data_IF_598919356968
#
_entry.id   IF_598919356968
#
_cell.length_a   1.000
_cell.length_b   1.000
_cell.length_c   1.000
_cell.angle_alpha   90.00
_cell.angle_beta   90.00
_cell.angle_gamma   90.00
#
_symmetry.space_group_name_H-M   'P 1'
#
loop_
_entity.id
_entity.type
_entity.pdbx_description
1 polymer ?
#
# COMPACT_ATOMS: atom_id res chain seq x y z
N UNK A 1 -49.13 33.81 30.25
CA UNK A 1 -49.73 32.05 31.04
C UNK A 1 -48.82 31.47 31.08
N UNK A 2 -48.02 31.36 32.14
CA UNK A 2 -48.21 31.52 33.56
C UNK A 2 -48.95 30.08 33.98
N UNK A 3 -47.95 29.17 35.08
CA UNK A 3 -47.48 28.91 36.02
C UNK A 3 -48.06 27.25 35.89
N UNK A 4 -46.67 26.43 36.82
CA UNK A 4 -46.23 26.46 38.20
C UNK A 4 -45.59 25.70 38.50
N UNK A 5 -44.50 25.30 39.26
CA UNK A 5 -43.70 24.59 39.92
C UNK A 5 -44.62 24.11 41.32
N UNK A 6 -44.37 22.73 41.28
CA UNK A 6 -43.64 23.31 43.14
C UNK A 6 -42.89 21.96 43.29
N UNK A 7 -41.91 22.45 44.29
CA UNK A 7 -40.66 21.63 44.79
C UNK A 7 -41.42 20.86 46.03
N UNK A 8 -40.38 19.51 46.75
CA UNK A 8 -40.92 19.05 47.55
C UNK A 8 -39.24 18.21 47.47
N UNK A 9 -38.46 18.19 48.70
CA UNK A 9 -38.54 18.40 49.98
C UNK A 9 -37.35 17.28 50.31
N UNK A 10 -36.25 17.33 51.44
CA UNK A 10 -35.19 16.44 51.73
C UNK A 10 -36.10 15.73 53.01
N UNK A 11 -35.18 14.24 52.39
CA UNK A 11 -35.34 13.88 54.40
C UNK A 11 -34.28 12.80 54.42
N UNK A 12 -33.03 14.02 55.18
CA UNK A 12 -31.88 13.01 55.57
C UNK A 12 -32.48 11.88 56.72
N UNK A 13 -31.64 10.65 56.41
CA UNK A 13 -31.64 9.56 57.74
C UNK A 13 -30.13 9.16 57.90
N UNK A 14 -29.82 9.67 58.78
CA UNK A 14 -27.99 9.09 59.65
C UNK A 14 -28.35 7.81 59.92
N UNK A 15 -27.95 7.06 59.62
CA UNK A 15 -27.45 5.45 60.85
C UNK A 15 -26.47 5.53 61.26
N UNK A 16 -26.47 5.48 61.92
CA UNK A 16 -24.84 4.86 62.67
C UNK A 16 -23.99 3.52 62.66
N UNK A 17 -22.64 3.81 62.87
CA UNK A 17 -21.80 3.13 62.73
C UNK A 17 -21.92 1.36 63.39
N UNK A 18 -21.38 0.21 63.24
CA UNK A 18 -21.25 -0.80 63.80
C UNK A 18 -20.20 -1.15 63.22
N UNK A 19 -19.25 -0.98 64.50
CA UNK A 19 -17.65 -1.72 63.51
C UNK A 19 -17.63 -3.40 63.62
N UNK A 20 -17.08 -4.05 62.87
CA UNK A 20 -16.54 -5.36 62.95
C UNK A 20 -15.23 -4.91 62.25
N UNK A 21 -14.24 -5.50 62.79
CA UNK A 21 -12.61 -5.67 62.81
C UNK A 21 -12.61 -6.92 61.90
N UNK A 22 -12.25 -7.08 60.77
CA UNK A 22 -12.58 -7.96 59.66
C UNK A 22 -10.66 -8.05 59.38
N UNK A 23 -10.27 -8.86 60.00
CA UNK A 23 -9.10 -9.38 59.79
C UNK A 23 -8.49 -9.86 58.17
N UNK A 24 -7.71 -8.75 57.70
CA UNK A 24 -7.28 -9.12 56.56
C UNK A 24 -6.17 -10.23 56.52
N UNK A 25 -6.31 -11.01 55.83
CA UNK A 25 -5.49 -12.21 55.42
C UNK A 25 -5.02 -11.87 53.91
N UNK A 26 -4.04 -10.96 53.98
CA UNK A 26 -3.12 -10.70 52.46
C UNK A 26 -3.30 -12.45 51.60
N UNK A 27 -3.31 -12.09 50.54
CA UNK A 27 -3.38 -13.09 49.38
C UNK A 27 -1.69 -13.61 49.22
N UNK A 28 -1.59 -14.80 49.55
CA UNK A 28 -0.30 -15.28 49.12
C UNK A 28 -0.06 -14.91 47.14
N UNK A 29 1.33 -13.73 47.35
CA UNK A 29 1.55 -13.89 46.13
C UNK A 29 2.32 -14.76 45.22
N UNK A 30 1.54 -15.51 44.75
CA UNK A 30 1.75 -16.48 43.95
C UNK A 30 3.04 -16.04 42.57
N UNK A 31 4.26 -16.65 42.57
CA UNK A 31 5.36 -16.42 42.33
C UNK A 31 5.17 -16.13 40.24
N UNK A 32 5.16 -14.92 39.91
CA UNK A 32 4.96 -14.39 38.82
C UNK A 32 5.33 -15.50 37.57
N UNK A 33 4.17 -15.89 36.86
CA UNK A 33 4.35 -15.43 35.56
C UNK A 33 5.61 -14.40 34.62
N UNK A 34 6.04 -14.84 34.71
CA UNK A 34 7.11 -14.01 33.43
C UNK A 34 6.32 -14.16 31.97
N UNK A 35 5.45 -12.85 32.05
CA UNK A 35 5.06 -12.88 30.90
C UNK A 35 5.77 -13.13 29.73
N UNK A 36 6.05 -14.10 29.42
CA UNK A 36 6.97 -13.92 28.02
C UNK A 36 6.87 -12.27 26.74
N UNK A 37 7.42 -11.93 26.89
CA UNK A 37 7.22 -11.34 26.09
C UNK A 37 7.84 -11.57 24.65
N UNK A 38 6.53 -12.14 23.86
CA UNK A 38 6.29 -12.68 22.66
C UNK A 38 7.18 -11.59 21.67
N UNK A 39 8.18 -11.84 21.31
CA UNK A 39 8.69 -10.66 20.19
C UNK A 39 8.12 -10.30 19.29
N UNK A 40 7.35 -9.17 19.52
CA UNK A 40 6.63 -9.04 17.81
C UNK A 40 7.56 -8.94 16.78
N UNK A 41 7.30 -9.98 16.07
CA UNK A 41 8.05 -10.55 14.83
C UNK A 41 7.49 -9.08 13.97
N UNK A 42 8.44 -8.62 13.29
CA UNK A 42 7.93 -7.43 12.27
C UNK A 42 7.52 -7.93 11.19
N UNK A 43 6.09 -7.49 11.07
CA UNK A 43 5.18 -7.82 9.80
C UNK A 43 6.20 -8.30 8.87
N UNK A 44 6.47 -9.49 8.09
CA UNK A 44 7.10 -9.51 6.81
C UNK A 44 6.78 -8.54 5.84
N UNK A 45 7.85 -7.91 4.77
CA UNK A 45 7.89 -7.29 3.58
C UNK A 45 7.76 -8.21 2.96
N UNK A 46 6.75 -8.76 1.76
CA UNK A 46 6.89 -9.49 0.64
C UNK A 46 7.01 -8.53 -0.37
N UNK A 47 7.56 -8.13 -0.94
CA UNK A 47 7.41 -7.17 -2.50
C UNK A 47 7.60 -8.25 -3.42
N UNK A 48 7.27 -9.46 -3.52
CA UNK A 48 7.98 -10.20 -5.09
C UNK A 48 7.05 -11.83 -4.73
N UNK A 49 6.90 -12.61 -5.61
CA UNK A 49 6.98 -14.17 -5.81
C UNK A 49 7.93 -14.84 -4.95
N UNK A 50 8.93 -14.63 -5.15
CA UNK A 50 10.41 -15.39 -4.77
C UNK A 50 10.52 -15.37 -3.32
N UNK A 51 10.48 -13.99 -3.01
CA UNK A 51 10.21 -13.46 -1.48
C UNK A 51 8.98 -14.35 -1.06
N UNK A 52 7.75 -14.34 -1.08
CA UNK A 52 6.80 -15.19 -0.87
C UNK A 52 6.76 -17.16 -0.93
N UNK A 53 8.06 -16.82 -1.92
CA UNK A 53 8.07 -18.51 -1.94
C UNK A 53 8.97 -18.45 -0.73
N UNK A 54 10.17 -17.92 -0.09
CA UNK A 54 11.42 -18.22 0.88
C UNK A 54 10.43 -17.41 1.74
N UNK A 55 9.23 -16.93 2.08
CA UNK A 55 8.20 -16.98 3.64
C UNK A 55 7.64 -18.44 3.90
N UNK A 56 7.08 -18.87 2.71
CA UNK A 56 6.17 -20.01 3.22
C UNK A 56 8.11 -20.96 2.94
N UNK A 57 8.41 -21.47 2.64
CA UNK A 57 9.80 -22.22 2.98
C UNK A 57 10.30 -21.99 4.19
N UNK A 58 10.36 -21.02 5.26
CA UNK A 58 10.80 -20.58 6.62
C UNK A 58 9.94 -20.92 7.33
N UNK A 59 8.35 -20.40 6.82
CA UNK A 59 7.16 -21.08 7.70
C UNK A 59 6.19 -22.11 7.09
N UNK A 60 6.87 -23.43 7.27
CA UNK A 60 5.56 -24.39 6.61
C UNK A 60 4.74 -24.59 7.58
N UNK A 61 3.58 -24.68 7.11
CA UNK A 61 2.01 -25.42 7.22
C UNK A 61 1.39 -24.06 7.30
N UNK A 62 2.10 -22.58 7.16
CA UNK A 62 1.27 -21.24 7.05
C UNK A 62 1.00 -20.59 6.44
N UNK A 63 -0.23 -20.43 5.75
CA UNK A 63 -0.54 -20.01 4.77
C UNK A 63 0.51 -18.60 4.81
N UNK A 64 0.49 -17.48 3.63
CA UNK A 64 0.80 -16.12 3.37
C UNK A 64 -0.33 -15.15 3.66
N UNK A 65 0.42 -14.27 4.52
CA UNK A 65 -0.72 -13.27 4.90
C UNK A 65 -1.37 -12.60 3.73
N UNK A 66 -3.05 -12.58 3.74
CA UNK A 66 -3.87 -11.87 2.65
C UNK A 66 -3.32 -11.07 2.30
N UNK A 67 -2.57 -9.92 2.79
CA UNK A 67 -2.00 -8.75 1.81
C UNK A 67 -1.07 -9.27 0.88
N UNK A 68 -0.14 -10.40 0.88
CA UNK A 68 0.59 -10.96 -0.24
C UNK A 68 0.00 -12.02 -0.97
N UNK A 69 -1.49 -12.64 -1.06
CA UNK A 69 -2.07 -13.34 -1.39
C UNK A 69 -1.69 -13.33 -3.02
N UNK A 70 -1.27 -12.29 -3.70
CA UNK A 70 -1.25 -11.88 -4.75
C UNK A 70 -0.11 -12.63 -4.97
N UNK A 71 1.19 -12.80 -4.58
CA UNK A 71 2.44 -13.01 -4.55
C UNK A 71 2.19 -14.41 -4.41
N UNK A 72 1.18 -15.53 -4.02
CA UNK A 72 1.23 -17.10 -3.77
C UNK A 72 1.57 -17.21 -5.05
N UNK A 73 2.34 -18.00 -5.64
CA UNK A 73 2.25 -18.31 -7.11
C UNK A 73 3.25 -19.33 -6.62
N UNK A 74 3.07 -20.48 -7.21
CA UNK A 74 3.99 -21.83 -7.22
C UNK A 74 5.30 -21.66 -8.38
N UNK A 75 6.34 -21.59 -7.81
CA UNK A 75 7.51 -21.78 -9.16
C UNK A 75 8.34 -23.25 -8.76
N UNK A 76 8.63 -24.02 -9.10
CA UNK A 76 9.13 -25.48 -9.90
C UNK A 76 10.24 -25.41 -8.37
N UNK A 77 11.19 -24.32 -8.39
CA UNK A 77 11.97 -23.89 -7.10
C UNK A 77 12.61 -22.25 -7.27
N UNK A 78 12.98 -22.18 -6.31
CA UNK A 78 13.47 -20.94 -5.81
C UNK A 78 14.25 -20.78 -7.03
N UNK A 79 15.78 -20.94 -7.02
CA UNK A 79 16.44 -20.52 -8.26
C UNK A 79 15.98 -20.43 -9.26
N UNK A 80 14.59 -21.08 -9.74
CA UNK A 80 14.06 -20.68 -11.03
C UNK A 80 13.51 -19.30 -11.20
N UNK A 81 12.47 -19.14 -10.09
CA UNK A 81 11.88 -17.78 -9.63
C UNK A 81 12.93 -16.72 -9.69
N UNK A 82 13.75 -16.77 -9.19
CA UNK A 82 14.99 -15.44 -8.77
C UNK A 82 15.45 -15.59 -10.59
N UNK A 83 15.92 -16.41 -10.87
CA UNK A 83 16.10 -16.22 -12.56
C UNK A 83 15.42 -15.50 -13.39
N UNK A 84 13.78 -15.92 -13.16
CA UNK A 84 12.01 -15.09 -13.88
C UNK A 84 12.55 -14.32 -13.15
N UNK A 85 12.64 -13.74 -12.08
CA UNK A 85 12.52 -11.93 -11.50
C UNK A 85 13.40 -11.83 -11.94
N UNK A 86 15.02 -11.81 -12.07
CA UNK A 86 16.10 -11.18 -12.74
C UNK A 86 15.90 -10.81 -14.21
N UNK A 87 15.25 -11.94 -15.18
CA UNK A 87 15.46 -11.93 -16.52
C UNK A 87 13.89 -10.44 -16.49
N UNK A 88 13.46 -10.31 -15.80
CA UNK A 88 12.20 -9.45 -16.01
C UNK A 88 11.85 -8.23 -15.16
N UNK A 89 12.99 -8.24 -14.28
CA UNK A 89 12.94 -7.07 -13.82
C UNK A 89 14.40 -6.81 -13.29
N UNK A 90 15.09 -5.92 -14.57
CA UNK A 90 16.66 -5.51 -14.39
C UNK A 90 16.66 -4.43 -13.54
N UNK A 91 15.87 -3.95 -12.98
CA UNK A 91 15.54 -2.32 -12.12
C UNK A 91 15.13 -2.93 -10.77
N UNK A 92 14.51 -4.14 -10.30
CA UNK A 92 13.84 -4.44 -8.99
C UNK A 92 15.55 -4.18 -8.06
N UNK A 93 15.15 -3.23 -6.72
CA UNK A 93 14.41 -2.74 -6.72
C UNK A 93 13.69 -1.29 -6.92
N UNK A 94 13.69 -1.36 -8.15
CA UNK A 94 13.68 -0.01 -9.08
C UNK A 94 14.47 0.81 -8.80
N UNK A 95 14.17 2.21 -9.92
CA UNK A 95 15.50 3.29 -9.67
C UNK A 95 15.26 4.15 -8.49
N UNK A 96 16.48 4.96 -7.97
CA UNK A 96 16.69 5.45 -7.21
C UNK A 96 15.78 6.79 -7.54
N UNK A 97 14.83 7.85 -6.83
CA UNK A 97 13.83 8.36 -7.03
C UNK A 97 14.74 9.91 -6.88
N UNK A 98 14.15 10.96 -6.91
CA UNK A 98 14.92 12.50 -6.74
C UNK A 98 14.16 12.66 -5.41
N UNK A 99 13.01 12.35 -5.08
CA UNK A 99 13.16 12.34 -3.15
C UNK A 99 12.38 10.76 -3.14
N UNK A 100 12.92 10.24 -2.07
CA UNK A 100 12.18 9.13 -1.39
C UNK A 100 11.22 9.34 -0.82
N UNK A 101 9.82 9.29 -1.80
CA UNK A 101 8.71 8.66 -1.53
C UNK A 101 8.01 7.05 -1.43
N UNK A 102 7.33 6.72 -0.72
CA UNK A 102 6.90 5.55 0.10
C UNK A 102 5.38 5.75 -0.53
N UNK A 103 4.86 5.36 -1.31
CA UNK A 103 3.45 4.48 -1.74
C UNK A 103 2.91 4.09 -0.81
N UNK A 104 3.84 3.27 -0.07
CA UNK A 104 2.89 2.11 1.10
C UNK A 104 2.84 3.15 2.66
N UNK A 105 3.45 3.96 2.52
CA UNK A 105 3.23 4.81 3.72
C UNK A 105 2.29 5.68 3.56
N UNK A 106 2.16 6.40 2.20
CA UNK A 106 0.96 7.34 1.86
C UNK A 106 -0.95 6.60 1.39
N UNK A 107 -0.18 5.68 1.05
CA UNK A 107 -1.76 4.79 0.55
C UNK A 107 -1.92 3.74 0.91
N UNK A 108 -1.02 2.76 1.91
CA UNK A 108 -0.96 1.50 2.73
C UNK A 108 -1.49 2.23 3.74
N UNK A 109 -0.20 3.05 4.35
CA UNK A 109 -0.62 3.27 5.99
C UNK A 109 -1.75 4.26 6.32
N UNK A 110 -1.55 5.30 5.26
CA UNK A 110 -2.61 6.54 5.33
C UNK A 110 -3.96 6.52 4.37
N UNK A 111 -4.16 5.40 3.94
CA UNK A 111 -5.42 4.80 3.36
C UNK A 111 -5.48 6.24 1.99
N UNK A 112 -4.89 7.33 1.41
CA UNK A 112 -4.48 8.16 0.48
C UNK A 112 -4.95 7.21 -0.62
N UNK A 113 -6.34 7.75 -0.89
CA UNK A 113 -6.39 7.03 -2.73
C UNK A 113 -5.99 7.55 -3.57
N UNK A 114 -5.63 6.17 -4.76
CA UNK A 114 -4.81 6.54 -5.85
C UNK A 114 -5.46 8.14 -6.79
N UNK A 115 -6.56 8.34 -6.97
CA UNK A 115 -7.09 9.60 -7.57
C UNK A 115 -6.50 10.69 -7.01
N UNK A 116 -6.70 10.71 -5.73
CA UNK A 116 -6.11 12.02 -5.04
C UNK A 116 -4.78 12.56 -5.51
N UNK A 117 -3.83 12.10 -5.85
CA UNK A 117 -2.47 12.28 -6.00
C UNK A 117 -2.45 12.30 -7.46
N UNK A 118 -2.79 11.23 -8.63
CA UNK A 118 -3.24 10.62 -9.73
C UNK A 118 -4.69 11.31 -10.61
N UNK A 119 -4.46 12.40 -10.48
CA UNK A 119 -5.73 13.40 -10.42
C UNK A 119 -6.30 13.28 -11.82
N UNK A 120 -5.22 12.78 -13.06
CA UNK A 120 -5.93 12.70 -14.41
C UNK A 120 -6.51 11.45 -15.45
N UNK A 121 -6.06 10.03 -13.96
CA UNK A 121 -5.88 9.31 -14.69
C UNK A 121 -7.46 8.88 -15.25
N UNK A 122 -8.37 9.25 -15.03
CA UNK A 122 -10.01 9.11 -14.90
C UNK A 122 -10.35 9.63 -16.05
N UNK A 123 -9.94 10.28 -16.60
CA UNK A 123 -10.60 11.87 -17.36
C UNK A 123 -9.16 11.74 -18.65
N UNK A 124 -8.10 11.42 -18.39
CA UNK A 124 -6.72 11.80 -19.25
C UNK A 124 -6.25 10.37 -19.63
N UNK A 125 -5.36 10.20 -20.84
CA UNK A 125 -4.43 9.23 -21.37
C UNK A 125 -3.46 9.35 -20.54
N UNK A 126 -3.00 9.68 -19.91
CA UNK A 126 -1.68 10.33 -18.84
C UNK A 126 -2.41 10.06 -17.51
N UNK A 127 -1.89 9.53 -16.97
CA UNK A 127 -1.87 9.57 -15.23
C UNK A 127 -1.02 10.82 -14.18
N UNK A 128 -0.24 11.07 -15.06
CA UNK A 128 0.31 11.97 -14.68
C UNK A 128 0.77 12.17 -13.24
N UNK A 129 1.49 13.05 -12.50
CA UNK A 129 2.61 12.98 -11.33
C UNK A 129 1.61 13.96 -10.50
N UNK A 130 1.65 14.40 -9.42
CA UNK A 130 1.14 15.72 -8.49
C UNK A 130 2.06 16.27 -8.56
N UNK A 131 1.70 17.79 -8.73
CA UNK A 131 2.28 18.89 -8.52
C UNK A 131 3.06 18.67 -7.19
N UNK A 132 3.85 19.64 -6.93
CA UNK A 132 4.71 19.90 -6.21
C UNK A 132 4.03 20.44 -5.23
N UNK A 133 3.29 21.66 -5.28
CA UNK A 133 2.01 22.00 -4.66
C UNK A 133 0.62 21.46 -3.66
N UNK A 134 1.04 19.99 -4.61
CA UNK A 134 -0.46 18.87 -3.42
C UNK A 134 0.48 18.46 -2.96
N UNK A 135 2.03 18.67 -2.65
CA UNK A 135 2.18 17.45 -1.47
C UNK A 135 2.40 18.38 -0.40
N UNK A 136 2.84 20.11 -0.87
CA UNK A 136 2.99 21.08 0.29
C UNK A 136 1.79 21.45 0.62
N UNK A 137 0.33 20.84 0.39
CA UNK A 137 -1.08 20.70 1.29
C UNK A 137 -0.87 20.43 2.19
N UNK A 138 -0.28 19.06 2.32
CA UNK A 138 -0.14 18.51 3.93
C UNK A 138 1.38 18.73 4.35
N UNK A 139 2.84 18.80 3.53
CA UNK A 139 3.84 18.58 4.11
C UNK A 139 4.36 20.17 4.57
N UNK A 140 3.33 21.11 4.31
CA UNK A 140 3.47 22.61 4.57
C UNK A 140 3.91 23.03 6.53
N UNK A 141 2.83 22.15 6.78
CA UNK A 141 2.40 22.36 7.92
C UNK A 141 2.58 20.86 8.77
N UNK A 142 3.57 20.37 8.41
CA UNK A 142 3.56 18.83 9.20
C UNK A 142 4.43 19.12 10.61
N UNK A 143 3.84 18.25 11.30
CA UNK A 143 4.51 18.31 12.76
C UNK A 143 6.39 18.20 12.63
N UNK A 144 6.95 18.90 13.34
CA UNK A 144 8.71 19.24 13.03
C UNK A 144 9.25 17.85 13.17
N UNK A 145 8.46 17.02 14.19
CA UNK A 145 9.74 15.96 13.76
C UNK A 145 9.75 15.33 12.31
N UNK A 146 9.20 15.51 11.93
CA UNK A 146 9.34 15.10 9.93
C UNK A 146 9.88 16.01 9.42
N UNK A 147 10.07 17.22 9.34
CA UNK A 147 10.93 17.99 9.14
C UNK A 147 12.29 17.56 8.43
N UNK A 148 12.97 16.56 9.44
CA UNK A 148 14.29 16.53 9.31
C UNK A 148 14.65 15.26 8.43
N UNK A 149 13.35 14.30 7.95
CA UNK A 149 13.40 13.76 7.01
C UNK A 149 13.99 14.36 5.59
N UNK A 150 15.05 13.26 5.29
CA UNK A 150 15.88 13.93 3.48
C UNK A 150 14.58 14.04 2.72
N UNK A 151 13.36 13.43 2.42
CA UNK A 151 12.07 13.16 0.95
C UNK A 151 11.41 14.67 1.50
N UNK A 152 11.11 15.14 2.89
CA UNK A 152 10.66 16.83 3.51
C UNK A 152 11.58 17.67 3.24
N UNK A 153 12.87 17.87 3.41
CA UNK A 153 13.57 18.68 3.16
C UNK A 153 13.89 19.01 1.33
N UNK A 154 13.80 17.89 0.85
CA UNK A 154 14.44 17.66 -0.75
C UNK A 154 12.89 18.32 -1.36
N UNK A 155 11.67 17.98 -0.72
CA UNK A 155 10.29 18.40 -1.08
C UNK A 155 10.51 20.12 -0.95
N UNK A 156 10.54 20.49 0.15
CA UNK A 156 10.62 22.00 0.68
C UNK A 156 11.87 22.58 -0.52
N UNK A 157 12.77 22.35 -0.33
CA UNK A 157 13.44 22.65 -1.94
C UNK A 157 12.87 22.81 -2.77
N UNK A 158 12.41 21.54 -3.55
CA UNK A 158 11.80 21.98 -4.90
C UNK A 158 10.87 23.00 -5.00
N UNK A 159 9.68 23.26 -3.97
CA UNK A 159 8.90 23.73 -3.26
C UNK A 159 8.99 25.45 -3.72
N UNK A 160 10.36 25.96 -2.78
CA UNK A 160 10.99 27.21 -2.63
C UNK A 160 11.39 27.66 -4.09
N UNK A 161 12.35 26.83 -4.65
CA UNK A 161 12.76 26.76 -6.46
C UNK A 161 11.84 26.47 -7.73
N UNK A 162 10.43 26.36 -6.89
CA UNK A 162 9.42 26.91 -7.98
C UNK A 162 9.70 25.30 -8.92
N UNK A 163 10.32 24.38 -8.96
CA UNK A 163 10.76 23.80 -9.62
C UNK A 163 9.38 22.05 -9.73
N UNK A 164 9.65 21.31 -10.41
CA UNK A 164 8.00 20.23 -10.46
C UNK A 164 9.93 18.99 -10.53
N UNK A 165 9.60 17.88 -9.49
CA UNK A 165 9.82 16.79 -9.25
C UNK A 165 10.48 16.21 -10.90
N UNK A 166 11.98 15.71 -11.26
CA UNK A 166 12.38 15.22 -12.29
C UNK A 166 11.97 13.48 -12.12
N UNK A 167 10.68 12.94 -11.87
CA UNK A 167 10.53 11.96 -11.52
C UNK A 167 10.95 10.64 -12.47
N UNK A 168 11.55 9.58 -11.83
CA UNK A 168 11.80 8.60 -12.99
C UNK A 168 10.50 7.67 -13.28
N UNK A 169 10.23 7.46 -14.34
CA UNK A 169 8.77 6.83 -15.11
C UNK A 169 9.28 5.61 -15.33
N UNK A 170 8.64 4.50 -14.15
CA UNK A 170 8.47 3.14 -14.04
C UNK A 170 8.06 2.31 -15.03
N UNK A 171 6.84 2.74 -15.42
CA UNK A 171 5.60 2.31 -16.29
C UNK A 171 5.75 2.86 -17.53
N UNK A 172 6.76 2.63 -18.61
CA UNK A 172 6.51 3.33 -19.75
C UNK A 172 6.72 2.55 -20.95
N UNK A 173 5.41 2.79 -21.79
CA UNK A 173 5.66 2.28 -22.94
C UNK A 173 5.88 3.31 -23.82
N UNK A 174 6.38 2.24 -25.38
CA UNK A 174 7.04 3.06 -26.69
C UNK A 174 5.63 4.18 -27.17
N UNK A 175 6.83 4.79 -27.91
CA UNK A 175 5.69 5.93 -28.26
C UNK A 175 4.70 5.53 -29.51
N UNK A 176 4.79 4.63 -30.01
CA UNK A 176 3.82 4.35 -30.51
C UNK A 176 2.73 2.92 -30.42
N UNK A 177 2.56 3.47 -29.06
CA UNK A 177 1.90 2.64 -28.71
C UNK A 177 0.84 4.08 -27.55
N UNK A 178 -0.95 3.65 -28.25
CA UNK A 178 -1.51 5.29 -27.83
C UNK A 178 -2.44 4.44 -26.41
N UNK A 179 -1.82 4.12 -25.25
CA UNK A 179 -2.75 3.33 -24.21
C UNK A 179 -3.28 4.94 -23.31
N UNK A 180 -4.96 4.45 -22.92
CA UNK A 180 -5.72 5.55 -22.66
C UNK A 180 -6.01 4.92 -21.23
N UNK A 181 -5.62 5.49 -19.95
CA UNK A 181 -5.93 4.96 -18.71
C UNK A 181 -7.22 5.85 -18.60
N UNK A 182 -7.62 6.49 -18.51
CA UNK A 182 -9.63 6.99 -18.39
C UNK A 182 -10.37 5.59 -19.08
N UNK A 183 -9.97 5.14 -20.06
CA UNK A 183 -10.63 4.00 -20.95
C UNK A 183 -10.70 3.04 -19.97
N UNK A 184 -9.64 2.43 -19.10
CA UNK A 184 -9.48 1.34 -18.55
C UNK A 184 -9.89 1.49 -17.09
N UNK A 185 -9.63 2.75 -16.25
CA UNK A 185 -10.47 2.97 -14.87
C UNK A 185 -11.90 3.08 -15.06
N UNK A 186 -12.43 3.66 -16.46
CA UNK A 186 -13.90 3.71 -16.33
C UNK A 186 -14.76 2.45 -16.73
N UNK A 187 -13.51 1.46 -17.11
CA UNK A 187 -14.20 0.01 -17.24
C UNK A 187 -14.23 -0.93 -16.03
N UNK A 188 -13.53 0.16 -15.12
CA UNK A 188 -13.32 -0.63 -13.46
C UNK A 188 -12.14 -1.81 -13.12
N UNK A 189 -11.30 -1.64 -14.43
CA UNK A 189 -10.07 -2.26 -14.17
C UNK A 189 -9.30 -1.69 -12.81
N UNK A 190 -8.81 -2.47 -11.80
CA UNK A 190 -8.27 -1.79 -10.48
C UNK A 190 -6.81 -1.67 -10.68
N UNK A 191 -6.26 -0.27 -10.54
CA UNK A 191 -5.12 0.14 -10.73
C UNK A 191 -3.98 -0.90 -10.14
N UNK A 192 -4.37 -1.77 -9.28
CA UNK A 192 -3.50 -3.07 -9.14
C UNK A 192 -3.10 -4.20 -10.17
N UNK A 193 -4.19 -4.32 -10.69
CA UNK A 193 -4.15 -5.44 -11.97
C UNK A 193 -3.08 -5.07 -13.16
N UNK A 194 -2.47 -3.74 -12.73
CA UNK A 194 -1.22 -3.32 -13.91
C UNK A 194 -0.39 -2.94 -13.14
N UNK A 195 -0.69 -1.97 -12.48
CA UNK A 195 0.97 -1.70 -11.14
C UNK A 195 0.81 -2.15 -9.84
N UNK A 196 0.65 -4.21 -9.37
CA UNK A 196 0.81 -4.32 -8.65
C UNK A 196 0.50 -3.85 -7.68
N UNK A 197 0.46 -3.93 -6.04
CA UNK A 197 0.58 -3.60 -4.82
C UNK A 197 1.23 -2.84 -4.55
N UNK A 198 1.12 -1.54 -5.65
CA UNK A 198 1.46 -0.36 -5.14
C UNK A 198 1.70 0.23 -3.51
N UNK A 199 0.21 -0.14 -2.84
CA UNK A 199 0.21 0.29 -1.55
C UNK A 199 0.92 -0.56 -0.49
N UNK A 200 1.90 -1.30 -1.25
CA UNK A 200 2.66 -2.06 -0.43
C UNK A 200 4.47 -1.77 -0.75
N UNK A 201 4.03 -1.12 -1.55
CA UNK A 201 5.40 -0.19 -2.18
C UNK A 201 6.51 0.87 -0.97
N UNK A 202 7.47 0.38 -0.82
CA UNK A 202 8.11 2.14 -0.37
C UNK A 202 9.50 2.25 -1.16
N UNK A 203 9.23 1.55 -2.18
CA UNK A 203 10.44 2.15 -3.59
C UNK A 203 9.17 1.36 -4.61
N UNK A 204 8.99 2.17 -5.60
CA UNK A 204 8.07 1.64 -6.65
C UNK A 204 9.20 1.23 -7.77
N UNK A 205 8.52 -0.21 -8.09
CA UNK A 205 9.32 -1.26 -9.42
C UNK A 205 8.35 -1.94 -10.10
N UNK A 206 8.78 -2.19 -11.36
CA UNK A 206 7.90 -2.87 -12.34
C UNK A 206 7.81 -4.37 -12.17
N UNK A 207 6.24 -4.55 -11.28
CA UNK A 207 6.23 -6.17 -10.84
C UNK A 207 5.45 -6.66 -11.92
N UNK A 208 6.68 -7.71 -12.41
CA UNK A 208 6.46 -8.55 -12.61
C UNK A 208 4.98 -9.41 -13.38
N UNK A 209 4.47 -9.57 -13.94
CA UNK A 209 3.28 -10.28 -14.34
C UNK A 209 3.53 -11.91 -14.56
N UNK A 210 2.86 -12.43 -13.80
CA UNK A 210 3.03 -13.69 -13.48
C UNK A 210 1.38 -14.65 -13.55
N UNK A 211 0.15 -13.52 -13.65
CA UNK A 211 -0.54 -14.50 -14.20
C UNK A 211 -0.41 -15.30 -15.38
N UNK A 212 0.14 -14.91 -16.64
CA UNK A 212 0.38 -15.76 -17.60
C UNK A 212 1.19 -16.86 -17.84
N UNK A 213 2.30 -17.16 -16.77
CA UNK A 213 2.69 -18.03 -16.63
C UNK A 213 2.30 -19.86 -16.63
N UNK A 214 0.56 -19.40 -16.32
CA UNK A 214 -0.36 -20.84 -16.61
C UNK A 214 -0.44 -21.13 -17.80
N UNK A 215 0.01 -19.83 -18.69
CA UNK A 215 -0.35 -20.49 -20.03
C UNK A 215 0.82 -20.78 -20.84
N UNK A 216 2.28 -20.65 -19.97
CA UNK A 216 3.07 -21.17 -20.66
C UNK A 216 4.20 -20.10 -21.76
N UNK A 217 3.20 -19.06 -21.49
CA UNK A 217 3.63 -17.67 -22.47
C UNK A 217 4.54 -16.77 -21.73
N UNK A 218 5.57 -16.32 -21.81
CA UNK A 218 6.31 -15.36 -21.31
C UNK A 218 5.98 -13.65 -21.74
N UNK A 219 4.62 -13.41 -21.56
CA UNK A 219 4.37 -11.94 -21.90
C UNK A 219 4.59 -11.03 -20.63
N UNK A 220 5.89 -10.48 -20.97
CA UNK A 220 6.48 -9.74 -19.99
C UNK A 220 5.45 -8.26 -19.53
N UNK A 221 5.04 -7.76 -18.80
CA UNK A 221 4.52 -6.33 -18.44
C UNK A 221 4.87 -5.86 -19.64
N UNK A 222 3.82 -4.79 -19.62
CA UNK A 222 3.74 -3.92 -20.57
C UNK A 222 4.18 -3.88 -22.21
N UNK A 223 4.18 -5.61 -22.40
CA UNK A 223 4.45 -5.65 -23.85
C UNK A 223 3.17 -6.15 -24.71
N UNK A 224 3.05 -5.99 -25.72
CA UNK A 224 1.80 -5.95 -26.87
C UNK A 224 0.91 -7.30 -26.76
N UNK A 225 1.80 -8.81 -26.16
CA UNK A 225 0.99 -9.65 -25.69
C UNK A 225 0.55 -9.59 -24.23
N UNK A 226 0.84 -9.27 -23.35
CA UNK A 226 -0.11 -8.77 -22.56
C UNK A 226 -0.99 -8.31 -21.90
N UNK A 227 -0.87 -7.17 -23.03
CA UNK A 227 -2.37 -6.26 -23.39
C UNK A 227 -3.68 -7.39 -24.09
N UNK A 228 -2.96 -7.75 -25.16
CA UNK A 228 -3.96 -8.81 -25.95
C UNK A 228 -4.33 -9.80 -25.09
N UNK A 229 -3.55 -10.38 -24.23
CA UNK A 229 -4.31 -11.47 -23.55
C UNK A 229 -5.11 -10.90 -22.92
N UNK A 230 -4.92 -10.04 -22.02
CA UNK A 230 -6.29 -9.19 -21.47
C UNK A 230 -7.38 -8.76 -22.05
N UNK A 231 -7.28 -8.23 -23.14
CA UNK A 231 -8.02 -7.79 -23.84
C UNK A 231 -9.37 -8.79 -24.62
N UNK A 232 -8.53 -10.30 -24.15
CA UNK A 232 -9.30 -11.42 -25.50
C UNK A 232 -10.01 -12.02 -23.96
N UNK A 233 -9.45 -12.27 -22.49
CA UNK A 233 -10.24 -12.29 -21.07
C UNK A 233 -11.40 -11.17 -21.22
N UNK A 234 -11.37 -10.01 -21.38
CA UNK A 234 -12.28 -9.30 -21.05
C UNK A 234 -13.21 -9.19 -22.40
N UNK A 235 -13.12 -9.75 -23.55
CA UNK A 235 -13.79 -9.26 -24.29
C UNK A 235 -13.87 -7.96 -25.03
N UNK A 236 -12.67 -7.38 -24.99
CA UNK A 236 -11.95 -5.76 -24.83
C UNK A 236 -11.67 -6.32 -26.62
N UNK A 237 -11.59 -4.76 -27.52
CA UNK A 237 -10.87 -4.68 -28.75
C UNK A 237 -9.36 -5.07 -28.85
N UNK A 238 -9.31 -5.88 -29.63
CA UNK A 238 -7.85 -6.76 -30.24
C UNK A 238 -7.31 -6.06 -31.41
N UNK A 239 -8.15 -5.12 -31.78
CA UNK A 239 -7.73 -4.37 -33.18
C UNK A 239 -6.68 -3.36 -33.09
N UNK A 240 -5.77 -3.14 -34.46
CA UNK A 240 -4.85 -3.06 -34.31
C UNK A 240 -4.61 -1.28 -33.86
N UNK A 241 -5.46 -0.83 -34.74
CA UNK A 241 -5.50 0.77 -34.91
C UNK A 241 -6.46 0.69 -32.99
N UNK A 242 -6.85 -0.14 -32.59
CA UNK A 242 -7.15 0.44 -31.01
C UNK A 242 -5.82 0.63 -30.80
N UNK A 243 -4.84 0.69 -30.40
CA UNK A 243 -3.96 0.47 -29.38
C UNK A 243 -2.46 1.61 -30.49
N UNK A 244 -2.55 1.13 -31.79
CA UNK A 244 -1.70 2.26 -32.33
C UNK A 244 -1.79 2.69 -33.43
N UNK A 245 -2.28 4.00 -33.28
CA UNK A 245 -2.81 5.01 -34.31
C UNK A 245 -1.98 6.65 -34.23
#
# INVERSE_FOLDING_TARGET
MASHRPRGASLFAVALLLGAAALLSAPARSPGAAAARTAQTKAPTISSICEAQEWKAAHPGQALPAQFAEFDRPFPTLAACRSHEAAWDEDAPGPIQPIPFSHKHHTGEWGIECLYCHTGTDRSRMAGVPSVELCMGCHENFPADYDQLEGIQLLKQYWKDGRSIPWVQIHRLPEHVKFQHQAHVRAGIACQDCHGAVEAMDKLYLVPDTKWWQYGLPAKKLEMGWCVMCHRDQGASQDCLTCHY
#
